data_IF_065133808563
#
_entry.id   IF_065133808563
#
_cell.length_a   1.000
_cell.length_b   1.000
_cell.length_c   1.000
_cell.angle_alpha   90.00
_cell.angle_beta   90.00
_cell.angle_gamma   90.00
#
_symmetry.space_group_name_H-M   'P 1'
#
loop_
_entity.id
_entity.type
_entity.pdbx_description
1 polymer ?
#
# COMPACT_ATOMS: atom_id res chain seq x y z
N UNK A 1 -13.49 17.83 6.84
CA UNK A 1 -12.69 18.26 8.01
C UNK A 1 -12.18 19.81 7.78
N UNK A 2 -12.68 20.65 6.95
CA UNK A 2 -12.37 21.69 6.75
C UNK A 2 -13.90 22.66 7.41
N UNK A 3 -14.71 21.93 7.79
CA UNK A 3 -16.04 22.00 7.79
C UNK A 3 -15.79 21.94 9.77
N UNK A 4 -15.52 20.85 10.50
CA UNK A 4 -15.09 20.29 11.08
C UNK A 4 -14.16 21.23 12.28
N UNK A 5 -13.11 21.61 11.16
CA UNK A 5 -12.25 22.68 11.85
C UNK A 5 -13.15 24.42 11.87
N UNK A 6 -13.78 24.58 11.39
CA UNK A 6 -14.39 25.57 11.38
C UNK A 6 -15.28 25.97 12.32
N UNK A 7 -15.94 24.41 12.40
CA UNK A 7 -16.50 24.38 13.64
C UNK A 7 -16.33 24.39 15.12
N UNK A 8 -14.96 23.90 15.29
CA UNK A 8 -14.51 24.49 17.04
C UNK A 8 -13.54 25.49 16.80
N UNK A 9 -13.19 26.46 15.64
CA UNK A 9 -12.98 27.59 15.80
C UNK A 9 -13.90 28.26 16.26
N UNK A 10 -15.13 28.49 15.32
CA UNK A 10 -16.27 29.20 15.67
C UNK A 10 -16.79 29.33 17.63
N UNK A 11 -16.37 28.06 18.01
CA UNK A 11 -16.71 27.94 19.76
C UNK A 11 -15.54 28.51 20.62
N UNK A 12 -14.82 29.21 20.24
CA UNK A 12 -13.90 29.87 20.85
C UNK A 12 -12.74 29.27 20.92
N UNK A 13 -12.81 27.88 21.10
CA UNK A 13 -11.14 27.21 21.61
C UNK A 13 -9.72 27.38 20.97
N UNK A 14 -9.54 27.65 22.41
CA UNK A 14 -8.13 28.03 22.90
C UNK A 14 -6.99 26.93 22.40
N UNK A 15 -7.55 25.41 22.60
CA UNK A 15 -6.19 24.82 21.96
C UNK A 15 -7.20 23.93 20.79
N UNK A 16 -6.31 23.07 19.58
CA UNK A 16 -6.99 22.84 18.49
C UNK A 16 -6.09 21.17 18.58
N UNK A 17 -6.89 20.03 18.96
CA UNK A 17 -6.35 18.61 18.70
C UNK A 17 -7.04 18.32 16.79
N UNK A 18 -5.38 17.93 16.27
CA UNK A 18 -5.83 17.34 14.92
C UNK A 18 -5.05 16.19 14.84
N UNK A 19 -6.00 14.97 14.86
CA UNK A 19 -5.76 13.74 14.06
C UNK A 19 -5.81 13.44 12.76
N UNK A 20 -4.45 12.91 12.27
CA UNK A 20 -4.38 12.92 10.77
C UNK A 20 -4.90 13.86 9.51
N UNK A 21 -5.04 15.40 9.95
CA UNK A 21 -5.95 16.58 9.48
C UNK A 21 -5.91 16.38 7.44
N UNK A 22 -4.74 15.79 7.53
CA UNK A 22 -4.29 15.72 5.96
C UNK A 22 -4.42 14.56 4.90
N UNK A 23 -4.75 13.62 5.79
CA UNK A 23 -5.20 12.33 5.29
C UNK A 23 -5.95 12.26 4.19
N UNK A 24 -6.75 12.93 3.54
CA UNK A 24 -7.85 12.95 2.94
C UNK A 24 -7.62 14.58 1.59
N UNK A 25 -6.43 15.39 2.18
CA UNK A 25 -6.42 16.99 1.09
C UNK A 25 -5.06 16.35 0.56
N UNK A 26 -5.51 17.17 -0.61
CA UNK A 26 -4.33 17.60 -2.03
C UNK A 26 -3.16 18.57 -1.05
N UNK A 27 -2.41 18.42 -1.94
CA UNK A 27 -0.90 19.17 -1.40
C UNK A 27 -1.10 20.58 -1.29
N UNK A 28 -1.72 21.13 -2.02
CA UNK A 28 -2.47 22.30 -2.23
C UNK A 28 -3.25 22.77 -0.86
N UNK A 29 -4.46 22.14 -0.59
CA UNK A 29 -4.89 22.23 0.94
C UNK A 29 -4.21 21.87 1.53
N UNK A 30 -3.22 20.97 1.71
CA UNK A 30 -2.66 21.10 3.10
C UNK A 30 -1.62 22.15 3.14
N UNK A 31 -1.30 22.64 2.14
CA UNK A 31 -0.23 24.02 2.61
C UNK A 31 -1.39 25.11 3.06
N UNK A 32 -2.37 25.19 2.47
CA UNK A 32 -3.47 26.39 3.16
C UNK A 32 -3.58 26.45 4.30
N UNK A 33 -3.85 24.48 4.86
CA UNK A 33 -4.15 24.10 6.11
C UNK A 33 -3.37 24.43 6.95
N UNK A 34 -1.42 24.51 6.78
CA UNK A 34 -0.63 24.94 7.10
C UNK A 34 -0.47 26.29 7.78
N UNK A 35 -0.65 26.84 6.78
CA UNK A 35 -0.70 28.63 6.67
C UNK A 35 -2.22 28.96 8.07
N UNK A 36 -2.93 28.65 7.37
CA UNK A 36 -4.05 28.92 8.72
C UNK A 36 -4.05 28.18 10.02
N UNK A 37 -3.33 27.11 10.36
CA UNK A 37 -3.13 26.78 11.61
C UNK A 37 -1.66 27.86 12.60
N UNK A 38 -0.64 28.13 11.67
CA UNK A 38 0.32 29.04 12.28
C UNK A 38 0.11 30.86 12.12
N UNK A 39 -1.07 30.91 11.31
CA UNK A 39 -1.75 32.24 11.47
C UNK A 39 -2.07 31.92 13.38
N UNK A 40 -3.11 30.67 13.52
CA UNK A 40 -3.78 30.33 14.60
C UNK A 40 -3.06 30.73 15.97
N UNK A 41 -1.54 29.81 15.83
CA UNK A 41 -0.68 30.23 16.94
C UNK A 41 -0.09 31.67 16.94
N UNK A 42 -0.38 32.30 15.91
CA UNK A 42 0.42 33.72 16.49
C UNK A 42 -0.78 34.46 16.52
N UNK A 43 -1.78 34.19 16.73
CA UNK A 43 -2.81 34.66 17.59
C UNK A 43 -3.19 34.45 19.08
N UNK A 44 -2.02 33.50 19.49
CA UNK A 44 -2.09 32.87 20.73
C UNK A 44 -3.00 31.52 21.13
N UNK A 45 -3.67 30.67 20.01
CA UNK A 45 -3.77 29.77 20.05
C UNK A 45 -2.49 28.45 20.42
N UNK A 46 -3.04 27.39 20.82
CA UNK A 46 -1.99 25.86 20.79
C UNK A 46 -3.26 25.58 19.87
N UNK A 47 -1.81 24.18 19.29
CA UNK A 47 -2.28 23.54 18.04
C UNK A 47 -1.26 21.77 18.50
N UNK A 48 -2.36 20.86 18.97
CA UNK A 48 -1.56 19.45 18.73
C UNK A 48 -2.18 19.20 17.65
N UNK A 49 -1.22 18.89 16.59
CA UNK A 49 -1.16 18.09 15.21
C UNK A 49 -0.29 16.52 15.68
N UNK A 50 -1.64 15.70 15.03
CA UNK A 50 -0.86 14.64 14.82
C UNK A 50 -1.17 14.13 13.82
N UNK A 51 0.59 13.33 13.28
CA UNK A 51 0.43 12.74 11.77
C UNK A 51 1.77 11.92 11.89
N UNK A 52 1.34 10.56 11.09
CA UNK A 52 3.03 9.90 10.65
C UNK A 52 3.66 10.43 9.44
N UNK A 53 3.19 11.52 8.91
CA UNK A 53 4.03 12.05 7.41
C UNK A 53 5.08 13.32 8.15
N UNK A 54 6.05 12.57 8.55
CA UNK A 54 7.30 13.04 8.56
C UNK A 54 7.23 14.88 8.40
N UNK A 55 7.38 14.90 6.69
CA UNK A 55 7.24 15.95 6.47
C UNK A 55 6.29 17.27 7.08
N UNK A 56 5.29 17.11 6.53
CA UNK A 56 4.15 17.80 7.63
C UNK A 56 4.59 18.01 8.95
N UNK A 57 4.99 17.01 9.20
CA UNK A 57 5.60 17.31 11.27
C UNK A 57 6.51 18.49 10.99
N UNK A 58 7.41 18.21 10.19
CA UNK A 58 8.72 19.10 10.18
C UNK A 58 8.33 20.47 9.57
N UNK A 59 7.02 20.78 8.39
CA UNK A 59 6.83 21.88 7.94
C UNK A 59 5.92 22.79 9.64
N UNK A 60 5.41 22.09 10.09
CA UNK A 60 3.92 22.95 10.52
C UNK A 60 4.41 23.00 11.88
N UNK A 61 4.98 22.01 12.69
CA UNK A 61 5.51 21.85 14.47
C UNK A 61 6.44 22.85 14.59
N UNK A 62 6.71 22.96 15.82
CA UNK A 62 7.70 24.00 16.31
C UNK A 62 8.28 22.81 17.49
N UNK A 63 7.81 21.96 17.70
CA UNK A 63 8.11 20.67 18.77
C UNK A 63 7.40 19.48 18.54
N UNK A 64 8.41 18.42 18.47
CA UNK A 64 7.96 16.70 17.78
C UNK A 64 7.81 16.22 19.24
N UNK A 65 7.15 15.46 20.07
CA UNK A 65 6.76 14.27 20.86
C UNK A 65 6.32 12.86 20.16
N UNK A 66 7.41 12.29 19.92
CA UNK A 66 7.14 11.04 19.81
C UNK A 66 7.07 9.77 20.33
N UNK A 67 5.60 9.00 20.25
CA UNK A 67 5.19 8.11 20.70
C UNK A 67 5.11 6.66 20.08
N UNK A 68 5.85 5.49 20.77
CA UNK A 68 6.03 4.40 20.21
C UNK A 68 5.35 3.07 21.54
N UNK A 69 4.68 2.31 20.72
CA UNK A 69 4.24 1.54 21.81
C UNK A 69 3.26 1.80 23.02
N UNK A 70 2.69 2.85 22.90
CA UNK A 70 1.78 3.91 24.14
C UNK A 70 2.87 4.57 24.80
N UNK A 71 3.77 4.68 25.00
CA UNK A 71 4.82 5.80 25.35
C UNK A 71 5.67 6.40 24.86
N UNK A 72 5.99 7.74 25.32
CA UNK A 72 6.79 8.78 25.16
C UNK A 72 8.43 7.99 25.15
N UNK A 73 9.12 8.45 24.06
CA UNK A 73 10.40 8.06 23.51
C UNK A 73 11.27 9.16 23.61
N UNK A 74 10.61 10.11 23.24
CA UNK A 74 11.36 11.41 23.41
C UNK A 74 10.82 12.87 22.62
N UNK A 75 10.83 13.97 23.27
CA UNK A 75 10.46 15.32 22.32
C UNK A 75 11.83 16.22 22.24
N UNK A 76 11.80 16.84 21.00
CA UNK A 76 12.44 17.49 20.23
C UNK A 76 12.03 18.79 19.33
N UNK A 77 13.04 19.54 19.64
CA UNK A 77 12.97 20.78 18.57
C UNK A 77 12.40 20.50 16.97
N UNK A 78 11.71 21.39 16.57
CA UNK A 78 11.70 20.73 15.05
C UNK A 78 12.68 21.27 14.30
N UNK A 79 13.27 22.51 14.97
CA UNK A 79 14.65 23.44 13.89
C UNK A 79 15.61 22.61 14.05
N UNK A 80 15.93 21.58 14.84
CA UNK A 80 17.26 20.69 15.78
C UNK A 80 16.99 19.04 14.97
N UNK A 81 16.01 18.96 14.71
CA UNK A 81 15.90 17.55 13.83
C UNK A 81 15.71 17.62 12.68
N UNK A 82 15.61 15.95 11.89
CA UNK A 82 15.66 15.64 10.72
C UNK A 82 14.55 15.22 10.86
N UNK A 83 13.69 14.87 9.26
CA UNK A 83 12.92 13.41 9.19
C UNK A 83 13.39 11.69 9.08
N UNK A 84 14.88 11.89 9.50
CA UNK A 84 15.25 11.03 9.69
C UNK A 84 15.37 10.84 10.74
N UNK A 85 16.02 11.49 12.07
CA UNK A 85 15.86 11.35 13.25
C UNK A 85 14.54 11.06 14.03
N UNK A 86 13.39 11.87 13.40
CA UNK A 86 12.47 11.47 14.18
C UNK A 86 11.92 9.71 13.50
N UNK A 87 11.93 9.47 12.49
CA UNK A 87 11.99 8.27 12.18
C UNK A 87 12.42 7.07 13.06
N UNK A 88 13.89 7.37 12.94
CA UNK A 88 14.25 6.71 13.97
C UNK A 88 13.92 6.64 15.63
N UNK A 89 13.46 7.55 15.85
CA UNK A 89 13.29 7.74 17.32
C UNK A 89 11.63 6.68 16.69
N UNK A 90 11.00 6.55 16.05
CA UNK A 90 9.45 6.10 16.01
C UNK A 90 9.46 4.55 15.51
N UNK A 91 10.39 4.12 14.79
CA UNK A 91 11.18 2.69 14.94
C UNK A 91 11.75 2.07 15.88
N UNK A 92 12.77 2.66 16.37
CA UNK A 92 13.43 2.82 17.60
C UNK A 92 15.21 2.08 16.66
N UNK A 93 15.13 1.98 16.06
CA UNK A 93 16.54 1.89 14.68
C UNK A 93 16.55 2.96 14.00
N UNK A 94 17.46 2.52 13.51
CA UNK A 94 17.98 3.88 11.94
C UNK A 94 17.02 3.28 10.74
N UNK A 95 16.42 4.18 10.35
CA UNK A 95 15.79 3.94 9.20
C UNK A 95 16.48 4.79 7.95
N UNK A 96 16.47 3.99 6.93
CA UNK A 96 17.19 4.33 5.98
C UNK A 96 16.18 4.62 4.84
N UNK A 97 15.90 5.92 4.18
CA UNK A 97 14.83 6.17 3.03
C UNK A 97 15.51 6.08 1.83
N UNK A 98 16.69 5.78 1.45
CA UNK A 98 17.11 5.51 0.05
C UNK A 98 16.76 4.42 -0.61
N UNK A 99 16.88 4.52 -1.94
CA UNK A 99 16.65 3.28 -2.47
C UNK A 99 17.14 2.32 -1.96
N UNK A 100 16.40 0.66 -2.22
CA UNK A 100 16.99 -0.29 -1.40
C UNK A 100 17.82 -1.04 -2.62
N UNK A 101 19.29 -1.06 -2.67
CA UNK A 101 19.60 -1.92 -3.71
C UNK A 101 19.56 -3.66 -3.22
N UNK A 102 19.08 -3.74 -4.18
CA UNK A 102 18.47 -5.43 -4.39
C UNK A 102 19.46 -6.05 -4.52
N UNK A 103 19.42 -7.05 -4.08
CA UNK A 103 20.50 -8.55 -4.35
C UNK A 103 20.28 -8.90 -5.88
N UNK A 104 19.53 -9.24 -6.05
CA UNK A 104 18.64 -9.73 -7.13
C UNK A 104 17.69 -9.17 -7.68
N UNK A 105 18.19 -8.00 -8.77
CA UNK A 105 17.54 -7.49 -9.78
C UNK A 105 16.75 -8.23 -10.39
N UNK A 106 15.53 -7.80 -11.04
CA UNK A 106 14.37 -9.08 -11.27
C UNK A 106 14.86 -8.73 -13.27
N UNK A 107 14.69 -10.23 -13.72
CA UNK A 107 15.05 -10.01 -14.76
C UNK A 107 13.55 -9.61 -15.80
N UNK A 108 13.27 -9.10 -16.60
CA UNK A 108 12.18 -8.67 -17.35
C UNK A 108 12.11 -9.19 -18.62
N UNK A 109 13.55 -10.05 -19.54
CA UNK A 109 13.14 -10.76 -20.32
C UNK A 109 12.47 -11.85 -20.01
N UNK A 110 12.35 -12.38 -18.77
CA UNK A 110 11.86 -13.69 -18.16
C UNK A 110 10.47 -13.46 -17.87
N UNK A 111 9.33 -12.86 -18.64
CA UNK A 111 8.23 -12.84 -18.22
C UNK A 111 7.61 -14.14 -17.43
N UNK A 112 6.79 -13.37 -16.05
CA UNK A 112 5.83 -14.12 -15.37
C UNK A 112 4.68 -13.54 -15.49
N UNK A 113 4.37 -12.52 -15.42
CA UNK A 113 2.59 -11.81 -15.79
C UNK A 113 2.90 -11.76 -17.59
N UNK A 114 1.84 -11.56 -17.80
CA UNK A 114 1.92 -10.85 -19.92
C UNK A 114 0.03 -10.45 -19.39
N UNK A 115 0.03 -8.70 -19.97
CA UNK A 115 -0.99 -8.18 -20.07
C UNK A 115 -1.10 -7.87 -21.06
N UNK A 116 -2.23 -8.26 -22.40
CA UNK A 116 -2.07 -7.66 -23.67
C UNK A 116 -3.14 -7.06 -23.99
N UNK A 117 -3.34 -5.97 -24.04
CA UNK A 117 -4.30 -5.24 -24.59
C UNK A 117 -6.04 -5.05 -23.86
N UNK A 118 -5.82 -5.15 -22.30
CA UNK A 118 -6.96 -5.37 -21.67
C UNK A 118 -7.73 -3.54 -21.72
N UNK A 119 -8.92 -3.79 -21.95
CA UNK A 119 -10.13 -3.05 -21.53
C UNK A 119 -11.18 -3.70 -20.68
N UNK A 120 -11.49 -3.07 -19.84
CA UNK A 120 -12.38 -2.91 -18.48
C UNK A 120 -13.27 -1.76 -18.44
N UNK A 121 -13.88 -2.08 -17.82
CA UNK A 121 -15.33 -0.86 -17.44
C UNK A 121 -15.16 -0.75 -16.11
N UNK A 122 -15.50 0.99 -15.44
CA UNK A 122 -16.25 0.95 -13.99
C UNK A 122 -17.23 -0.01 -13.52
N UNK A 123 -17.17 0.46 -12.31
CA UNK A 123 -18.90 0.41 -11.93
C UNK A 123 -19.49 1.15 -12.23
N UNK A 124 -19.79 1.98 -12.97
CA UNK A 124 -20.81 2.68 -13.57
C UNK A 124 -20.95 2.45 -15.03
N UNK A 125 -20.05 1.58 -15.59
CA UNK A 125 -20.40 0.59 -17.15
C UNK A 125 -19.73 2.25 -18.30
N UNK A 126 -18.29 2.98 -17.46
CA UNK A 126 -17.51 3.76 -18.29
C UNK A 126 -16.06 2.98 -18.55
N UNK A 127 -15.74 3.10 -19.43
CA UNK A 127 -14.33 2.82 -19.94
C UNK A 127 -13.89 3.21 -18.88
N UNK A 128 -12.79 2.51 -17.88
CA UNK A 128 -11.49 2.49 -17.04
C UNK A 128 -10.55 2.75 -17.71
N UNK A 129 -10.30 1.00 -18.48
CA UNK A 129 -9.01 0.87 -18.92
C UNK A 129 -9.04 0.90 -20.27
N UNK A 130 -8.40 0.92 -21.40
CA UNK A 130 -7.97 1.98 -23.30
C UNK A 130 -6.98 0.82 -23.40
N UNK A 131 -6.97 -0.73 -23.81
CA UNK A 131 -5.80 -1.36 -24.48
C UNK A 131 -4.63 -1.33 -23.78
N UNK A 132 -4.61 -1.43 -22.16
CA UNK A 132 -3.41 -1.69 -21.47
C UNK A 132 -2.63 -2.79 -21.78
N UNK A 133 -1.39 -2.62 -21.98
CA UNK A 133 -0.32 -3.72 -22.38
C UNK A 133 0.88 -3.48 -21.14
N UNK A 134 1.18 -4.45 -20.32
CA UNK A 134 2.26 -4.26 -19.88
C UNK A 134 2.66 -5.80 -19.43
N UNK A 135 4.07 -5.92 -19.12
CA UNK A 135 4.72 -7.07 -18.13
C UNK A 135 5.48 -7.07 -17.17
N UNK A 136 5.29 -8.14 -16.30
CA UNK A 136 6.11 -8.55 -15.14
C UNK A 136 7.15 -9.23 -15.09
N UNK A 137 8.77 -9.32 -14.85
CA UNK A 137 9.24 -10.52 -14.82
C UNK A 137 10.05 -11.47 -14.05
N UNK A 138 10.70 -12.19 -14.02
CA UNK A 138 10.37 -12.69 -12.61
C UNK A 138 11.59 -12.26 -11.99
N UNK A 139 11.23 -11.94 -10.57
CA UNK A 139 11.79 -11.25 -9.17
C UNK A 139 11.93 -9.50 -9.76
N UNK A 140 11.01 -8.92 -10.82
CA UNK A 140 11.31 -7.90 -10.93
C UNK A 140 9.57 -7.14 -10.35
N UNK A 141 10.31 -6.10 -9.48
CA UNK A 141 9.07 -5.22 -9.31
C UNK A 141 9.26 -3.99 -10.15
N UNK A 142 7.54 -4.08 -10.79
CA UNK A 142 7.01 -2.82 -11.90
C UNK A 142 6.24 -2.07 -11.08
N UNK A 143 6.67 -0.60 -10.95
CA UNK A 143 5.96 0.31 -10.29
C UNK A 143 5.21 0.63 -11.09
N UNK A 144 3.31 1.33 -10.91
CA UNK A 144 2.41 1.55 -11.67
C UNK A 144 2.10 3.24 -10.64
N UNK A 145 2.41 4.04 -11.57
CA UNK A 145 2.72 5.75 -10.92
C UNK A 145 1.45 6.08 -11.52
N UNK A 146 0.48 6.95 -11.07
CA UNK A 146 -1.22 7.65 -11.81
C UNK A 146 -1.63 8.17 -10.26
N UNK A 147 -2.16 9.54 -10.79
CA UNK A 147 -3.08 9.93 -9.54
C UNK A 147 -4.55 8.91 -9.66
N UNK A 148 -5.09 9.23 -8.25
CA UNK A 148 -6.60 8.57 -8.30
C UNK A 148 -7.27 8.35 -9.22
N UNK A 149 -7.97 7.41 -9.64
CA UNK A 149 -9.19 7.29 -10.22
C UNK A 149 -8.66 7.24 -12.03
N UNK A 150 -7.04 6.76 -12.26
CA UNK A 150 -6.89 7.32 -13.88
C UNK A 150 -6.87 5.33 -13.90
N UNK A 151 -7.49 4.79 -13.38
CA UNK A 151 -8.06 2.79 -13.77
C UNK A 151 -6.98 2.42 -12.68
N UNK A 152 -6.11 2.50 -11.70
CA UNK A 152 -5.21 1.71 -11.53
C UNK A 152 -5.64 0.58 -10.28
N UNK A 153 -7.14 0.86 -9.98
CA UNK A 153 -7.89 0.03 -9.40
C UNK A 153 -8.44 -0.80 -10.01
N UNK A 154 -8.81 -0.39 -11.05
CA UNK A 154 -9.35 -1.61 -12.19
C UNK A 154 -8.37 -2.38 -12.54
N UNK A 155 -6.92 -1.91 -12.69
CA UNK A 155 -6.11 -3.29 -13.50
C UNK A 155 -6.01 -4.06 -12.52
N UNK A 156 -5.69 -3.38 -11.50
CA UNK A 156 -5.51 -4.40 -10.23
C UNK A 156 -6.81 -5.53 -10.15
N UNK A 157 -7.96 -5.30 -10.24
CA UNK A 157 -8.98 -6.03 -10.37
C UNK A 157 -9.29 -7.10 -11.34
N UNK A 158 -8.78 -6.31 -12.76
CA UNK A 158 -8.93 -7.25 -13.88
C UNK A 158 -7.88 -8.42 -13.50
N UNK A 159 -6.70 -8.19 -13.30
CA UNK A 159 -5.30 -9.00 -12.88
C UNK A 159 -5.81 -9.92 -12.25
N UNK A 160 -6.57 -9.57 -10.84
CA UNK A 160 -6.91 -10.72 -9.64
C UNK A 160 -7.77 -10.86 -10.36
N UNK A 161 -8.74 -10.41 -11.23
CA UNK A 161 -9.87 -11.76 -11.56
C UNK A 161 -11.12 -11.45 -11.06
N UNK A 162 -10.98 -10.21 -10.09
CA UNK A 162 -12.35 -9.23 -9.10
C UNK A 162 -13.40 -8.81 -9.86
N UNK A 163 -12.77 -8.71 -11.56
CA UNK A 163 -13.64 -7.68 -12.86
C UNK A 163 -13.11 -8.62 -14.07
N UNK A 164 -14.28 -8.53 -14.47
CA UNK A 164 -14.29 -9.22 -16.00
C UNK A 164 -13.39 -7.71 -17.23
N UNK A 165 -12.32 -8.52 -17.82
CA UNK A 165 -12.13 -7.39 -18.97
C UNK A 165 -12.77 -7.70 -20.03
N UNK A 166 -13.13 -6.48 -20.83
CA UNK A 166 -14.04 -6.01 -21.88
C UNK A 166 -13.14 -7.00 -23.34
N UNK A 167 -11.90 -6.66 -23.58
CA UNK A 167 -11.26 -7.18 -24.11
C UNK A 167 -9.67 -7.11 -23.82
N UNK A 168 -9.00 -8.33 -24.81
CA UNK A 168 -7.57 -8.75 -23.81
C UNK A 168 -7.20 -9.77 -23.58
N UNK A 169 -6.15 -9.93 -23.25
CA UNK A 169 -5.68 -11.06 -22.69
C UNK A 169 -4.56 -11.17 -21.28
N UNK A 170 -5.10 -11.77 -20.18
CA UNK A 170 -3.35 -11.86 -19.00
C UNK A 170 -3.16 -13.63 -19.02
N UNK A 171 -2.03 -13.88 -18.86
CA UNK A 171 -1.16 -14.92 -18.91
C UNK A 171 -0.47 -14.70 -17.58
N UNK A 172 -0.24 -15.81 -16.63
CA UNK A 172 0.93 -16.47 -15.87
C UNK A 172 1.73 -17.14 -16.37
N UNK A 173 2.99 -17.13 -16.85
CA UNK A 173 3.83 -17.85 -17.37
C UNK A 173 3.21 -18.96 -18.45
N UNK A 174 2.84 -17.91 -19.33
CA UNK A 174 2.39 -18.25 -20.61
C UNK A 174 0.44 -19.25 -20.42
N UNK A 175 0.33 -19.29 -19.05
CA UNK A 175 -0.99 -20.22 -18.46
C UNK A 175 -2.11 -18.97 -18.83
N UNK A 176 -2.73 -19.41 -19.24
CA UNK A 176 -4.24 -18.42 -19.26
C UNK A 176 -4.67 -17.64 -18.12
N UNK A 177 -5.52 -16.97 -17.59
CA UNK A 177 -6.14 -16.32 -16.75
C UNK A 177 -7.08 -15.92 -17.06
N UNK A 178 -8.36 -16.89 -16.44
CA UNK A 178 -9.43 -16.15 -17.16
C UNK A 178 -10.82 -15.05 -16.63
N UNK A 179 -11.30 -13.76 -17.20
CA UNK A 179 -11.60 -12.70 -17.32
C UNK A 179 -12.99 -13.30 -15.96
N UNK A 180 -12.45 -12.31 -15.13
CA UNK A 180 -13.71 -12.54 -14.12
C UNK A 180 -13.62 -13.57 -13.15
N UNK A 181 -12.89 -14.16 -13.21
CA UNK A 181 -12.75 -15.62 -12.08
C UNK A 181 -11.38 -15.45 -11.11
N UNK A 182 -11.32 -14.60 -9.74
CA UNK A 182 -10.62 -14.57 -9.20
C UNK A 182 -10.02 -16.01 -8.80
N UNK A 183 -10.90 -17.09 -8.99
CA UNK A 183 -10.11 -18.97 -8.56
C UNK A 183 -8.90 -18.84 -9.44
N UNK A 184 -9.59 -18.01 -11.13
CA UNK A 184 -8.34 -18.57 -11.86
C UNK A 184 -7.10 -18.17 -11.96
N UNK A 185 -7.22 -16.62 -11.28
CA UNK A 185 -6.01 -15.95 -11.20
C UNK A 185 -5.17 -16.51 -9.86
N UNK A 186 -5.69 -16.76 -8.63
CA UNK A 186 -5.50 -17.71 -7.59
C UNK A 186 -4.52 -18.80 -8.17
N UNK A 187 -5.09 -19.66 -9.30
CA UNK A 187 -4.80 -21.07 -9.81
C UNK A 187 -3.34 -20.88 -9.92
N UNK A 188 -3.58 -19.74 -11.37
CA UNK A 188 -2.23 -19.35 -12.06
C UNK A 188 -1.23 -18.97 -10.60
N UNK A 189 -1.42 -18.49 -9.45
CA UNK A 189 -0.65 -18.34 -8.41
C UNK A 189 -0.65 -16.49 -8.79
N UNK A 190 -1.54 -16.20 -9.23
CA UNK A 190 -1.62 -14.35 -8.87
C UNK A 190 -2.15 -14.07 -7.28
N UNK A 191 -1.51 -13.45 -6.79
CA UNK A 191 -1.69 -12.67 -5.34
C UNK A 191 -2.30 -11.18 -5.41
N UNK A 192 -3.08 -10.95 -4.56
CA UNK A 192 -3.21 -9.39 -4.25
C UNK A 192 -3.80 -9.12 -3.06
N UNK A 193 -2.69 -7.78 -2.58
CA UNK A 193 -3.07 -6.99 -1.82
C UNK A 193 -3.81 -5.65 -2.02
N UNK A 194 -4.74 -5.49 -1.70
CA UNK A 194 -5.90 -4.50 -2.27
C UNK A 194 -5.61 -3.54 -1.37
N UNK A 195 -5.77 -2.15 -1.99
CA UNK A 195 -5.91 -0.79 -1.24
C UNK A 195 -6.93 -0.55 -0.05
N UNK A 196 -8.23 -1.38 0.19
CA UNK A 196 -9.02 -1.13 0.89
C UNK A 196 -8.63 -2.93 1.74
N UNK A 197 -8.09 -2.94 2.86
CA UNK A 197 -7.70 -4.15 3.52
C UNK A 197 -8.83 -4.98 4.17
N UNK A 198 -9.88 -3.79 4.69
CA UNK A 198 -11.06 -4.37 5.39
C UNK A 198 -12.08 -4.85 4.86
N UNK A 199 -12.76 -4.41 4.04
CA UNK A 199 -13.55 -4.56 2.98
C UNK A 199 -13.48 -5.56 1.83
N UNK A 200 -12.14 -5.43 1.06
CA UNK A 200 -11.49 -5.97 0.40
C UNK A 200 -10.55 -7.08 -0.01
N UNK A 201 -9.59 -6.72 1.12
CA UNK A 201 -8.86 -7.45 1.37
C UNK A 201 -9.02 -9.10 2.38
N UNK A 202 -9.55 -8.52 2.98
CA UNK A 202 -10.33 -9.34 4.54
C UNK A 202 -11.72 -9.70 4.86
N UNK A 203 -11.65 -10.56 5.72
CA UNK A 203 -13.02 -11.11 6.06
C UNK A 203 -13.03 -10.40 7.30
N UNK A 204 -13.35 -9.10 7.71
CA UNK A 204 -13.00 -8.27 8.51
C UNK A 204 -13.59 -8.65 10.05
N UNK A 205 -14.50 -9.48 9.71
CA UNK A 205 -15.83 -9.85 11.05
C UNK A 205 -14.95 -11.48 11.35
N UNK A 206 -14.19 -11.99 10.41
CA UNK A 206 -13.89 -13.13 11.02
C UNK A 206 -12.45 -13.04 11.56
N UNK A 207 -12.18 -14.01 12.14
CA UNK A 207 -11.01 -14.48 13.19
C UNK A 207 -9.33 -14.63 12.31
N UNK A 208 -8.68 -13.63 12.87
CA UNK A 208 -6.86 -14.11 12.22
C UNK A 208 -6.47 -15.58 11.46
N UNK A 209 -7.01 -16.28 12.32
CA UNK A 209 -6.96 -17.56 11.60
C UNK A 209 -7.44 -17.82 10.61
N UNK A 210 -9.26 -17.48 10.39
CA UNK A 210 -9.91 -17.52 9.45
C UNK A 210 -9.76 -16.93 8.11
N UNK A 211 -9.28 -15.88 8.33
CA UNK A 211 -8.38 -15.14 7.63
C UNK A 211 -7.25 -15.49 6.53
N UNK A 212 -5.98 -16.14 7.49
CA UNK A 212 -5.02 -16.73 7.11
C UNK A 212 -5.38 -18.22 6.49
N UNK A 213 -6.41 -18.84 6.47
CA UNK A 213 -6.66 -19.93 5.94
C UNK A 213 -7.19 -19.49 4.59
N UNK A 214 -8.40 -18.81 4.39
CA UNK A 214 -8.71 -18.09 3.30
C UNK A 214 -8.05 -18.95 2.16
N UNK A 215 -6.90 -18.71 1.61
CA UNK A 215 -6.85 -18.98 0.52
C UNK A 215 -6.16 -20.65 -0.16
N UNK A 216 -5.68 -21.41 1.16
CA UNK A 216 -5.35 -22.51 1.39
C UNK A 216 -6.62 -23.88 2.43
N UNK A 217 -7.56 -23.30 2.40
CA UNK A 217 -8.70 -24.10 3.20
C UNK A 217 -8.54 -25.66 2.66
N UNK A 218 -8.80 -25.54 0.99
CA UNK A 218 -9.03 -26.83 0.53
C UNK A 218 -7.42 -27.58 0.59
N UNK A 219 -6.63 -27.42 0.88
CA UNK A 219 -5.18 -28.45 1.44
C UNK A 219 -5.68 -29.28 2.88
N UNK A 220 -6.34 -27.96 3.18
CA UNK A 220 -6.38 -28.12 5.25
C UNK A 220 -7.68 -28.78 5.39
N UNK A 221 -8.38 -29.49 4.09
CA UNK A 221 -9.56 -29.98 4.37
C UNK A 221 -9.60 -31.77 4.02
N UNK A 222 -10.28 -32.43 4.88
CA UNK A 222 -10.43 -33.85 4.12
C UNK A 222 -12.66 -34.11 4.18
N UNK A 223 -12.56 -34.75 3.16
CA UNK A 223 -13.58 -35.16 2.78
C UNK A 223 -14.89 -33.74 2.98
N UNK A 224 -14.42 -32.51 3.01
CA UNK A 224 -14.88 -31.39 2.82
C UNK A 224 -15.08 -30.87 4.40
N UNK A 225 -14.73 -31.27 5.25
CA UNK A 225 -14.24 -30.74 7.05
C UNK A 225 -13.04 -30.36 7.06
N UNK A 226 -13.13 -29.18 7.51
CA UNK A 226 -12.03 -28.73 7.72
C UNK A 226 -11.05 -28.79 8.91
N UNK A 227 -9.81 -29.35 9.07
CA UNK A 227 -8.76 -29.72 9.85
C UNK A 227 -8.76 -28.40 11.18
N UNK A 228 -9.39 -28.49 11.89
CA UNK A 228 -9.69 -26.92 12.58
C UNK A 228 -7.72 -27.06 13.28
N UNK A 229 -7.48 -28.01 14.03
CA UNK A 229 -5.98 -28.03 14.51
C UNK A 229 -5.12 -27.64 13.92
N UNK A 230 -4.68 -28.46 12.12
CA UNK A 230 -3.93 -28.08 10.92
C UNK A 230 -4.16 -26.25 11.34
N UNK A 231 -5.45 -26.08 11.18
CA UNK A 231 -5.66 -24.21 10.71
C UNK A 231 -4.79 -23.55 11.75
N UNK A 232 -4.90 -24.09 12.90
CA UNK A 232 -4.70 -22.88 14.08
C UNK A 232 -3.01 -23.41 14.40
N UNK A 233 -2.47 -24.35 14.08
CA UNK A 233 -1.32 -24.75 13.58
C UNK A 233 -0.66 -23.56 12.88
N UNK A 234 -1.06 -23.73 11.42
CA UNK A 234 -0.29 -22.63 10.77
C UNK A 234 -0.63 -21.62 10.79
N UNK A 235 -1.69 -21.11 11.46
CA UNK A 235 -2.08 -19.65 11.97
C UNK A 235 -0.68 -18.97 13.07
N UNK A 236 -0.92 -19.93 13.75
CA UNK A 236 0.21 -19.96 15.24
C UNK A 236 1.48 -19.19 14.66
N UNK A 237 2.42 -20.57 13.55
CA UNK A 237 3.51 -20.16 12.81
C UNK A 237 3.57 -19.00 12.18
N UNK A 238 2.28 -18.43 11.32
CA UNK A 238 2.17 -17.18 10.41
C UNK A 238 2.41 -16.42 11.20
N UNK A 239 1.55 -16.38 12.59
CA UNK A 239 1.54 -15.30 13.60
C UNK A 239 2.74 -14.53 14.01
N UNK A 240 3.47 -15.52 14.11
CA UNK A 240 5.01 -15.16 14.53
C UNK A 240 5.87 -15.11 13.79
N UNK A 241 5.38 -15.75 12.39
CA UNK A 241 6.85 -15.09 11.63
C UNK A 241 6.72 -13.81 10.92
N UNK A 242 5.43 -13.33 10.47
CA UNK A 242 4.47 -12.51 10.38
C UNK A 242 4.81 -11.21 11.53
N UNK A 243 5.12 -11.08 12.69
CA UNK A 243 4.69 -10.32 14.37
C UNK A 243 3.65 -9.77 14.39
N UNK A 244 2.68 -10.79 14.02
CA UNK A 244 1.15 -10.10 14.25
C UNK A 244 1.15 -9.56 15.68
N UNK A 245 0.55 -8.68 15.74
CA UNK A 245 0.39 -8.57 17.16
C UNK A 245 -1.18 -8.46 17.30
N UNK A 246 -1.27 -9.58 18.10
CA UNK A 246 -3.05 -9.98 18.24
C UNK A 246 -2.85 -11.14 19.76
N UNK A 247 -3.95 -10.50 20.07
CA UNK A 247 -4.55 -11.51 21.62
C UNK A 247 -4.59 -12.88 21.43
N UNK A 248 -4.83 -13.12 20.35
CA UNK A 248 -4.97 -14.53 20.25
C UNK A 248 -5.64 -14.81 18.76
N UNK A 249 -4.96 -16.33 18.04
CA UNK A 249 -5.73 -16.42 16.51
C UNK A 249 -7.18 -16.23 16.29
N UNK A 250 -7.93 -16.09 17.23
CA UNK A 250 -9.60 -16.00 17.35
C UNK A 250 -9.72 -14.88 17.50
N UNK A 251 -9.10 -13.64 17.21
CA UNK A 251 -9.49 -12.59 17.26
C UNK A 251 -10.12 -11.82 15.88
N UNK A 252 -11.16 -11.17 15.94
CA UNK A 252 -11.36 -10.65 14.62
C UNK A 252 -10.10 -9.97 13.95
N UNK A 253 -10.95 -9.89 12.94
CA UNK A 253 -9.42 -8.74 11.79
C UNK A 253 -9.57 -7.63 12.15
N UNK A 254 -11.04 -6.60 12.62
CA UNK A 254 -11.39 -5.41 12.32
C UNK A 254 -11.30 -4.91 13.74
N UNK A 255 -10.58 -5.60 14.65
CA UNK A 255 -10.23 -5.38 16.25
C UNK A 255 -8.53 -5.05 16.15
N UNK A 256 -7.68 -5.59 14.97
CA UNK A 256 -6.54 -5.19 15.11
C UNK A 256 -6.15 -3.53 14.40
N UNK A 257 -4.91 -3.28 15.08
CA UNK A 257 -4.37 -1.69 14.29
C UNK A 257 -4.07 -2.18 12.94
N UNK A 258 -3.84 -1.16 12.11
CA UNK A 258 -3.79 -0.82 10.80
C UNK A 258 -2.76 -1.92 9.89
N UNK A 259 -1.54 -1.93 10.96
CA UNK A 259 -0.68 -2.69 10.46
C UNK A 259 -0.76 -4.21 10.89
N UNK A 260 -1.28 -4.60 12.19
CA UNK A 260 -1.51 -5.90 11.90
C UNK A 260 -2.41 -6.50 11.20
N UNK A 261 -3.29 -5.63 10.42
CA UNK A 261 -4.11 -6.12 9.32
C UNK A 261 -3.33 -6.02 8.44
N UNK A 262 -2.51 -5.34 7.86
CA UNK A 262 -1.51 -5.37 6.90
C UNK A 262 -1.07 -6.61 7.10
N UNK A 263 -0.40 -6.84 7.86
CA UNK A 263 0.96 -7.94 8.59
C UNK A 263 -0.10 -9.42 7.87
N UNK A 264 -1.38 -9.13 8.73
CA UNK A 264 -2.27 -10.71 8.44
C UNK A 264 -2.71 -10.80 6.93
N UNK A 265 -2.87 -9.50 5.99
CA UNK A 265 -3.17 -9.74 4.37
C UNK A 265 -1.90 -10.17 4.03
N UNK A 266 -0.62 -10.18 4.44
CA UNK A 266 0.34 -10.22 3.37
C UNK A 266 0.83 -11.41 3.94
N UNK A 267 0.81 -11.91 4.80
CA UNK A 267 0.77 -13.29 5.88
C UNK A 267 0.04 -14.27 4.86
N UNK A 268 -1.36 -13.73 4.88
CA UNK A 268 -1.93 -15.13 3.82
C UNK A 268 -1.76 -14.90 2.47
N UNK A 269 -1.07 -14.04 1.80
CA UNK A 269 -1.01 -13.49 -0.01
C UNK A 269 0.34 -14.64 -0.03
N UNK A 270 1.32 -14.11 1.13
CA UNK A 270 2.59 -15.15 0.27
C UNK A 270 2.64 -16.02 1.15
N UNK A 271 1.51 -16.91 1.69
CA UNK A 271 1.62 -18.30 2.62
C UNK A 271 1.61 -18.94 1.01
N UNK A 272 0.62 -18.46 -0.05
CA UNK A 272 0.19 -18.98 -0.80
C UNK A 272 1.11 -19.49 -1.65
N UNK A 273 2.64 -18.83 -1.61
CA UNK A 273 3.77 -19.13 -2.59
C UNK A 273 3.24 -18.20 -3.93
N UNK A 274 3.04 -17.37 -4.09
CA UNK A 274 2.55 -16.37 -5.24
C UNK A 274 3.69 -16.67 -6.63
N UNK A 275 3.25 -16.80 -7.58
CA UNK A 275 4.72 -16.29 -8.95
C UNK A 275 4.41 -14.62 -9.16
N UNK A 276 2.92 -14.35 -8.95
CA UNK A 276 3.24 -12.35 -9.01
C UNK A 276 2.21 -12.00 -8.02
N UNK A 277 2.35 -11.19 -7.38
CA UNK A 277 1.75 -10.44 -6.38
C UNK A 277 1.78 -8.94 -6.93
N UNK A 278 -0.03 -8.57 -6.53
CA UNK A 278 -0.65 -7.32 -7.04
C UNK A 278 -0.41 -6.46 -5.86
N UNK A 279 0.19 -5.23 -5.76
CA UNK A 279 0.45 -4.90 -4.12
C UNK A 279 -0.17 -3.43 -4.39
N UNK A 280 -1.07 -2.81 -4.64
CA UNK A 280 -2.20 -1.78 -4.46
C UNK A 280 -2.22 -0.71 -3.19
N UNK A 281 -1.75 0.43 -3.30
CA UNK A 281 -1.30 0.93 -2.26
C UNK A 281 -0.86 0.62 -0.52
N UNK A 282 0.41 -0.45 -0.81
CA UNK A 282 0.55 -1.62 0.12
C UNK A 282 0.60 -0.56 1.56
N UNK A 283 1.44 0.03 1.41
CA UNK A 283 1.75 1.25 2.83
C UNK A 283 0.98 1.95 3.40
N UNK A 284 -0.69 2.48 2.76
CA UNK A 284 -1.14 3.76 2.54
C UNK A 284 -1.87 3.85 4.06
N UNK A 285 -1.79 4.39 4.59
CA UNK A 285 -2.32 4.55 6.34
C UNK A 285 -1.98 3.88 7.54
N UNK A 286 -0.65 3.30 7.08
CA UNK A 286 0.66 3.00 8.02
C UNK A 286 1.48 3.58 8.72
N UNK A 287 1.93 3.69 9.75
CA UNK A 287 2.96 4.35 10.67
C UNK A 287 4.31 3.75 10.10
N UNK A 288 5.43 4.51 9.64
CA UNK A 288 6.58 4.41 9.64
C UNK A 288 7.38 3.03 9.85
N UNK A 289 6.95 2.56 10.67
CA UNK A 289 7.61 0.84 10.95
C UNK A 289 6.74 0.05 10.63
N UNK A 290 5.39 -0.45 10.32
CA UNK A 290 5.23 -0.52 9.64
C UNK A 290 5.24 -0.55 7.89
N UNK A 291 5.20 0.59 7.83
CA UNK A 291 5.45 0.77 6.16
C UNK A 291 6.97 -0.25 5.81
N UNK A 292 8.20 0.01 6.55
CA UNK A 292 9.15 -0.48 6.54
C UNK A 292 9.16 -2.14 6.46
N UNK A 293 8.34 -2.82 7.37
CA UNK A 293 8.12 -4.02 7.08
C UNK A 293 7.50 -4.54 5.93
N UNK A 294 6.26 -3.83 5.70
CA UNK A 294 5.90 -3.81 4.13
C UNK A 294 6.81 -4.28 3.09
N UNK A 295 7.81 -2.94 3.05
CA UNK A 295 8.69 -2.72 1.80
C UNK A 295 9.53 -3.47 2.14
N UNK A 296 9.97 -4.17 3.03
CA UNK A 296 11.12 -5.02 3.35
C UNK A 296 10.42 -6.85 2.76
N UNK A 297 9.38 -6.86 2.97
CA UNK A 297 8.36 -8.04 2.33
C UNK A 297 8.16 -8.00 1.18
N UNK A 298 8.39 -7.06 0.23
CA UNK A 298 7.84 -6.80 -0.84
C UNK A 298 9.07 -7.27 -2.03
N UNK A 299 9.92 -6.56 -0.96
CA UNK A 299 11.45 -7.12 -1.58
C UNK A 299 12.28 -8.55 -1.61
N UNK A 300 11.46 -9.09 -0.56
CA UNK A 300 11.94 -10.39 -0.36
C UNK A 300 11.01 -11.05 -0.96
N UNK A 301 9.89 -10.87 -1.28
CA UNK A 301 8.98 -11.68 -2.01
C UNK A 301 9.56 -11.68 -3.58
N UNK A 302 10.38 -10.68 -4.10
CA UNK A 302 10.94 -10.04 -5.48
C UNK A 302 12.09 -11.07 -5.39
N UNK A 303 13.06 -10.96 -4.50
CA UNK A 303 14.17 -11.32 -4.67
C UNK A 303 14.09 -13.12 -4.42
N UNK A 304 12.67 -13.54 -3.64
CA UNK A 304 12.57 -14.98 -4.29
C UNK A 304 12.08 -15.50 -5.31
N UNK A 305 11.95 -14.41 -6.48
CA UNK A 305 11.94 -14.82 -7.83
C UNK A 305 10.01 -14.38 -7.85
N UNK A 306 9.33 -13.88 -7.34
CA UNK A 306 8.38 -13.40 -7.05
C UNK A 306 8.43 -12.36 -8.09
N UNK A 307 7.18 -11.94 -9.50
CA UNK A 307 7.11 -10.74 -9.80
C UNK A 307 6.30 -10.11 -9.18
N UNK A 308 6.33 -8.53 -8.96
CA UNK A 308 5.77 -7.69 -8.48
C UNK A 308 5.12 -6.58 -9.04
N UNK A 309 3.95 -6.57 -9.35
CA UNK A 309 3.29 -5.29 -9.73
C UNK A 309 2.67 -4.45 -8.50
N UNK A 310 3.90 -3.44 -8.11
CA UNK A 310 3.43 -2.19 -7.33
C UNK A 310 2.58 -0.77 -7.65
N UNK A 311 0.95 -0.78 -7.37
CA UNK A 311 0.33 0.11 -7.87
C UNK A 311 0.55 1.37 -6.81
N UNK A 312 1.01 2.51 -6.94
CA UNK A 312 1.10 3.53 -5.47
C UNK A 312 0.83 5.17 -6.30
N UNK A 313 -0.29 5.95 -5.73
CA UNK A 313 -0.29 7.10 -5.45
C UNK A 313 0.95 8.10 -5.18
N UNK A 314 1.44 7.03 -4.14
CA UNK A 314 2.94 7.58 -3.22
C UNK A 314 4.42 7.39 -4.39
N UNK A 315 4.82 8.29 -4.86
CA UNK A 315 6.10 8.54 -5.95
C UNK A 315 6.91 7.99 -5.34
N UNK A 316 7.11 8.47 -4.17
CA UNK A 316 7.89 7.96 -3.09
C UNK A 316 8.41 6.33 -2.75
N UNK A 317 6.85 5.95 -2.90
CA UNK A 317 7.39 4.58 -2.46
C UNK A 317 7.66 3.83 -3.81
N UNK A 318 6.83 4.25 -4.88
CA UNK A 318 7.38 3.62 -6.45
C UNK A 318 8.70 3.80 -6.56
N UNK A 319 9.84 4.91 -6.65
CA UNK A 319 10.48 5.24 -6.82
C UNK A 319 11.83 4.50 -5.85
N UNK A 320 11.31 4.19 -4.59
CA UNK A 320 12.51 4.05 -3.64
C UNK A 320 12.30 1.71 -3.87
N UNK A 321 11.17 1.63 -4.32
CA UNK A 321 10.98 -0.22 -4.65
C UNK A 321 10.94 -0.45 -6.35
N UNK A 322 10.53 0.24 -7.13
CA UNK A 322 10.83 -0.30 -8.20
C UNK A 322 11.45 -0.58 -9.38
N UNK A 323 11.75 -1.46 -10.11
CA UNK A 323 13.25 -1.56 -10.77
C UNK A 323 12.69 -0.68 -12.10
N UNK A 324 12.05 -0.62 -12.74
CA UNK A 324 10.86 -0.07 -13.26
C UNK A 324 9.44 0.75 -13.13
N UNK A 325 8.92 1.83 -13.94
CA UNK A 325 7.86 2.65 -13.42
C UNK A 325 7.27 2.95 -14.90
N UNK A 326 6.14 2.44 -14.53
CA UNK A 326 4.96 2.50 -15.33
C UNK A 326 4.08 3.90 -15.31
N UNK A 327 4.29 4.64 -16.29
CA UNK A 327 2.86 5.87 -15.91
C UNK A 327 1.38 5.88 -16.30
N UNK A 328 0.34 5.66 -15.37
CA UNK A 328 -0.90 5.52 -15.92
C UNK A 328 -1.56 6.65 -16.08
N UNK A 329 -2.39 7.29 -16.98
CA UNK A 329 -3.28 8.18 -17.23
C UNK A 329 -4.52 7.74 -17.94
N UNK A 330 -5.64 8.40 -17.43
CA UNK A 330 -6.61 7.85 -18.23
C UNK A 330 -6.65 6.76 -18.78
N UNK A 331 -6.88 5.44 -17.98
CA UNK A 331 -6.69 4.27 -18.36
C UNK A 331 -5.64 3.49 -19.19
N UNK A 332 -4.81 4.61 -19.76
CA UNK A 332 -3.48 4.19 -20.90
C UNK A 332 -2.31 4.37 -19.69
N UNK A 333 -1.42 3.28 -20.27
CA UNK A 333 0.01 3.43 -19.93
C UNK A 333 0.56 4.05 -20.88
N UNK A 334 0.89 5.37 -20.34
CA UNK A 334 1.49 6.71 -21.30
C UNK A 334 3.16 6.29 -21.23
N UNK A 335 3.46 5.94 -20.35
CA UNK A 335 5.33 6.13 -20.52
C UNK A 335 5.63 5.05 -19.22
N UNK A 336 6.84 4.59 -19.98
CA UNK A 336 7.60 3.10 -19.10
C UNK A 336 9.52 3.86 -19.23
N UNK A 337 9.50 4.06 -18.35
CA UNK A 337 10.85 4.12 -17.51
C UNK A 337 11.76 3.15 -16.51
N UNK A 338 12.82 3.13 -16.38
CA UNK A 338 13.56 2.78 -15.70
C UNK A 338 13.70 3.69 -14.72
N UNK A 339 13.29 2.84 -13.23
CA UNK A 339 13.41 3.71 -12.63
C UNK A 339 14.56 3.94 -11.34
N UNK A 340 16.15 3.47 -12.23
CA UNK A 340 17.45 4.15 -11.85
C UNK A 340 17.57 5.58 -12.68
N UNK A 341 17.85 6.72 -11.63
CA UNK A 341 18.20 7.86 -12.60
C UNK A 341 16.65 8.48 -12.81
N UNK A 342 15.37 7.94 -12.76
CA UNK A 342 14.32 8.71 -12.90
C UNK A 342 14.03 9.87 -12.42
N UNK A 343 13.58 11.08 -13.24
CA UNK A 343 12.98 12.33 -12.74
C UNK A 343 11.78 12.20 -11.87
N UNK A 344 11.73 12.81 -10.75
CA UNK A 344 10.35 12.90 -9.84
C UNK A 344 9.89 14.07 -10.51
N UNK A 345 10.10 14.77 -11.39
CA UNK A 345 9.34 16.09 -11.53
C UNK A 345 8.50 15.76 -12.68
N UNK A 346 9.55 14.77 -13.59
CA UNK A 346 9.20 14.30 -14.82
C UNK A 346 7.91 13.57 -15.14
N UNK A 347 8.17 12.49 -13.97
CA UNK A 347 7.17 11.22 -13.80
C UNK A 347 5.74 11.97 -13.01
N UNK A 348 5.61 12.99 -12.19
CA UNK A 348 4.86 13.79 -11.52
C UNK A 348 4.38 14.95 -12.65
N UNK A 349 4.99 15.06 -13.51
CA UNK A 349 4.05 15.97 -14.74
C UNK A 349 3.36 15.09 -16.02
N UNK A 350 3.82 13.90 -16.02
CA UNK A 350 3.67 12.55 -17.00
C UNK A 350 2.10 11.97 -16.12
N UNK A 351 2.13 12.14 -15.24
CA UNK A 351 1.02 11.73 -14.10
C UNK A 351 -0.33 12.62 -14.22
N UNK A 352 0.12 13.52 -14.71
CA UNK A 352 -1.21 15.31 -14.67
C UNK A 352 -1.52 15.13 -16.26
N UNK A 353 -1.04 13.89 -16.92
CA UNK A 353 -1.15 14.16 -18.44
C UNK A 353 -0.64 14.80 -19.50
N UNK A 354 0.71 15.50 -18.84
CA UNK A 354 1.94 16.54 -19.33
C UNK A 354 2.91 15.50 -19.45
N UNK A 355 2.83 15.38 -21.12
CA UNK A 355 3.75 14.87 -22.24
C UNK A 355 5.00 15.10 -22.67
N UNK A 356 6.16 15.38 -22.58
CA UNK A 356 6.87 16.30 -23.43
C UNK A 356 7.30 15.97 -24.46
#
# INVERSE_FOLDING_TARGET
QRVEILKVLYRGARVLILDEPTAVLTPIETTELFKTLRAMVAEGRTVIFISHKLDEVMAVSDRVTVLRGGRTVGTVNTRESSTRDLASLMVGRSVEFNRVVRKNPGDPNNVVLDVTNISANDDRGRQALQSVSLTVGVGEIVGIAGVAGNGQRELAEVISGMRPMVAGAITVQGQKVHSGKARSAIAQGIAHVPEDRLHTGLASSHSVEDNLALKNYRSMSRFRILKRKSIREQSTDLIERYDIKTPGSQTPVRLLSGGNVQKVLLAREFSALPKVLIAASPTRGLDVGAIETVRERLIEAADSGVGVLLISEDLDEIMSLADRILVMYEGRIIDNVPADGADRSSIGLTMGGITE
#
